data_IF_280456050225
#
_entry.id   IF_280456050225
#
_cell.length_a   1.000
_cell.length_b   1.000
_cell.length_c   1.000
_cell.angle_alpha   90.00
_cell.angle_beta   90.00
_cell.angle_gamma   90.00
#
_symmetry.space_group_name_H-M   'P 1'
#
loop_
_entity.id
_entity.type
_entity.pdbx_description
1 polymer ?
#
# COMPACT_ATOMS: atom_id res chain seq x y z
N UNK A 1 11.59 1.74 -15.12
CA UNK A 1 10.86 3.27 -14.90
C UNK A 1 10.87 3.79 -13.32
N UNK A 2 11.48 4.78 -13.14
CA UNK A 2 11.55 5.13 -11.61
C UNK A 2 10.02 5.12 -10.63
N UNK A 3 8.94 4.97 -11.57
CA UNK A 3 7.66 4.96 -10.67
C UNK A 3 8.13 3.29 -10.63
N UNK A 4 8.36 2.24 -10.97
CA UNK A 4 8.39 0.99 -10.81
C UNK A 4 9.30 0.82 -10.01
N UNK A 5 10.16 1.05 -9.47
CA UNK A 5 11.41 1.30 -8.59
C UNK A 5 10.83 1.45 -7.18
N UNK A 6 10.20 3.04 -7.33
CA UNK A 6 9.63 3.57 -5.93
C UNK A 6 8.71 2.30 -5.15
N UNK A 7 7.57 1.87 -6.29
CA UNK A 7 6.94 1.32 -5.75
C UNK A 7 7.39 -0.85 -5.35
N UNK A 8 8.40 -0.69 -5.93
CA UNK A 8 9.07 -1.96 -5.36
C UNK A 8 10.03 -1.34 -3.90
N UNK A 9 10.37 -0.45 -3.99
CA UNK A 9 10.57 0.12 -2.64
C UNK A 9 9.48 0.17 -1.50
N UNK A 10 8.39 0.64 -1.76
CA UNK A 10 7.46 1.19 -0.91
C UNK A 10 6.47 -0.46 -0.69
N UNK A 11 6.58 -1.02 -1.71
CA UNK A 11 6.17 -2.84 -1.14
C UNK A 11 7.37 -3.80 -0.09
N UNK A 12 8.28 -3.85 0.05
CA UNK A 12 9.56 -4.25 0.43
C UNK A 12 9.64 -3.78 2.02
N UNK A 13 9.39 -1.92 2.01
CA UNK A 13 9.17 -1.55 3.52
C UNK A 13 7.87 -1.73 3.87
N UNK A 14 6.88 -1.61 3.49
CA UNK A 14 5.15 -1.46 4.36
C UNK A 14 4.37 -2.59 3.88
N UNK A 15 4.92 -3.46 2.84
CA UNK A 15 3.89 -4.42 2.23
C UNK A 15 3.75 -5.24 3.77
N UNK A 16 4.22 -5.98 4.74
CA UNK A 16 4.19 -6.88 5.67
C UNK A 16 2.99 -5.50 6.81
N UNK A 17 3.57 -4.59 6.68
CA UNK A 17 2.72 -3.59 7.56
C UNK A 17 1.30 -3.70 7.21
N UNK A 18 1.20 -3.46 5.83
CA UNK A 18 -0.08 -3.21 5.31
C UNK A 18 -0.91 -4.97 5.29
N UNK A 19 -0.40 -5.65 4.74
CA UNK A 19 -0.41 -7.20 4.84
C UNK A 19 -1.34 -7.31 6.82
N UNK A 20 -0.50 -7.39 7.48
CA UNK A 20 -0.87 -7.03 8.72
C UNK A 20 -2.07 -6.35 9.33
N UNK A 21 -2.31 -5.40 8.45
CA UNK A 21 -3.43 -4.18 8.95
C UNK A 21 -4.92 -4.81 8.50
N UNK A 22 -4.46 -5.39 6.85
CA UNK A 22 -5.50 -5.95 6.31
C UNK A 22 -6.01 -7.32 6.81
N UNK A 23 -5.04 -7.62 7.23
CA UNK A 23 -5.57 -9.06 7.66
C UNK A 23 -6.50 -9.17 9.10
N UNK A 24 -5.94 -8.15 9.95
CA UNK A 24 -6.79 -8.42 11.10
C UNK A 24 -7.95 -7.24 11.07
N UNK A 25 -8.21 -6.84 9.74
CA UNK A 25 -9.58 -6.43 9.24
C UNK A 25 -10.67 -7.53 8.56
N UNK A 26 -9.92 -8.65 7.52
CA UNK A 26 -10.45 -9.65 6.88
C UNK A 26 -10.89 -10.28 7.58
N UNK A 27 -9.70 -10.92 8.31
CA UNK A 27 -9.43 -12.33 8.88
C UNK A 27 -9.08 -13.16 7.89
N UNK A 28 -9.04 -13.28 6.72
CA UNK A 28 -8.89 -14.00 5.56
C UNK A 28 -7.89 -13.76 5.15
N UNK A 29 -6.56 -14.73 4.91
CA UNK A 29 -5.66 -14.60 4.09
C UNK A 29 -5.23 -13.95 2.96
N UNK A 30 -6.28 -15.17 1.99
CA UNK A 30 -6.45 -14.33 0.40
C UNK A 30 -6.87 -13.06 0.40
N UNK A 31 -8.06 -12.75 0.61
CA UNK A 31 -8.77 -11.36 0.69
C UNK A 31 -7.75 -10.25 1.28
N UNK A 32 -6.56 -10.87 2.20
CA UNK A 32 -5.14 -9.36 2.92
C UNK A 32 -4.58 -9.55 1.60
N UNK A 33 -4.36 -10.55 1.21
CA UNK A 33 -3.55 -10.44 0.36
C UNK A 33 -4.20 -9.69 -1.50
N UNK A 34 -5.21 -10.35 -1.89
CA UNK A 34 -5.68 -9.19 -2.81
C UNK A 34 -5.67 -7.38 -1.67
N UNK A 35 -6.19 -7.05 -0.97
CA UNK A 35 -6.31 -5.96 -0.54
C UNK A 35 -4.49 -5.38 -0.49
N UNK A 36 -3.60 -5.94 -0.54
CA UNK A 36 -2.52 -5.12 -0.65
C UNK A 36 -2.33 -5.24 -1.87
N UNK A 37 -2.81 -5.99 -2.60
CA UNK A 37 -1.89 -5.72 -4.29
C UNK A 37 -3.21 -4.56 -4.33
N UNK A 38 -4.06 -4.72 -4.14
CA UNK A 38 -5.57 -3.03 -4.84
C UNK A 38 -4.87 -1.58 -4.36
N UNK A 39 -4.16 -2.17 -3.03
CA UNK A 39 -3.53 -0.81 -2.04
C UNK A 39 -2.42 -0.18 -2.83
N UNK A 40 -1.57 -0.85 -3.26
CA UNK A 40 -0.18 -0.40 -4.38
C UNK A 40 -0.41 -0.31 -5.47
N UNK A 41 -1.41 -1.25 -5.86
CA UNK A 41 -2.11 -1.04 -7.58
C UNK A 41 -2.51 0.93 -7.23
N UNK A 42 -3.27 1.33 -6.48
CA UNK A 42 -4.04 2.53 -6.29
C UNK A 42 -3.39 3.46 -5.65
N UNK A 43 -1.91 3.17 -4.91
CA UNK A 43 -0.59 4.19 -4.69
C UNK A 43 0.21 4.48 -5.89
N UNK A 44 0.00 3.47 -6.48
CA UNK A 44 1.02 3.74 -8.21
C UNK A 44 0.15 4.86 -8.88
N UNK A 45 -1.07 4.82 -9.27
CA UNK A 45 -2.13 5.60 -9.66
C UNK A 45 -2.26 6.88 -9.08
N UNK A 46 -2.04 6.90 -7.78
CA UNK A 46 -1.86 8.46 -6.96
C UNK A 46 -0.80 8.83 -6.95
N UNK A 47 -0.08 8.42 -7.05
CA UNK A 47 1.56 8.87 -6.83
C UNK A 47 1.78 10.40 -7.01
N UNK A 48 1.31 10.93 -8.03
CA UNK A 48 1.38 12.23 -8.44
C UNK A 48 0.67 13.43 -7.08
N UNK A 49 -0.46 12.86 -6.90
CA UNK A 49 -1.35 13.40 -5.98
C UNK A 49 -0.85 13.48 -4.42
N UNK A 50 -0.14 12.36 -4.02
CA UNK A 50 0.87 11.98 -3.00
C UNK A 50 1.23 13.44 -2.26
N UNK A 51 1.91 14.54 -2.91
CA UNK A 51 2.63 15.49 -2.61
C UNK A 51 3.74 15.51 -1.32
N UNK A 52 4.00 14.48 -0.85
CA UNK A 52 4.53 14.17 0.44
C UNK A 52 4.07 15.00 1.63
N UNK A 53 2.78 15.21 1.59
CA UNK A 53 1.79 15.96 2.42
C UNK A 53 1.24 14.81 4.12
N UNK A 54 2.52 14.07 3.41
CA UNK A 54 1.84 12.99 5.23
C UNK A 54 2.84 11.48 4.76
N UNK A 55 3.42 10.73 5.70
CA UNK A 55 3.98 9.92 5.40
C UNK A 55 3.73 8.72 4.80
N UNK A 56 4.58 8.43 3.88
CA UNK A 56 4.44 7.29 2.88
C UNK A 56 3.58 6.01 3.47
N UNK A 57 3.51 5.50 4.95
CA UNK A 57 3.00 4.70 5.46
C UNK A 57 1.72 5.04 6.12
N UNK A 58 1.53 6.39 6.46
CA UNK A 58 -0.28 7.04 6.39
C UNK A 58 -0.53 7.27 5.15
N UNK A 59 0.00 7.45 4.44
CA UNK A 59 -1.03 7.09 2.91
C UNK A 59 -1.25 6.40 2.51
N UNK A 60 -0.09 5.57 2.85
CA UNK A 60 -0.75 3.95 2.26
C UNK A 60 -1.96 3.25 3.40
N UNK A 61 -2.12 3.76 4.26
CA UNK A 61 -3.03 3.08 5.15
C UNK A 61 -4.15 4.03 4.60
N UNK A 62 -4.05 5.40 4.47
CA UNK A 62 -5.69 5.88 3.84
C UNK A 62 -6.21 5.12 2.58
N UNK A 63 -4.82 4.66 1.66
CA UNK A 63 -5.54 4.29 0.61
C UNK A 63 -6.44 2.95 0.71
N UNK A 64 -5.48 1.82 2.28
CA UNK A 64 -6.16 0.64 1.88
C UNK A 64 -7.28 0.51 3.03
N UNK A 65 -7.52 1.78 3.75
CA UNK A 65 -9.21 1.77 4.63
C UNK A 65 -10.08 2.83 3.32
#
# INVERSE_FOLDING_TARGET
>A
MPTDHYLERLMQEYGDSIFRMCYLYLKDYHLAEDAVQETFIKAMKSYDTFAHKSSEKTWLIRIAI
#
